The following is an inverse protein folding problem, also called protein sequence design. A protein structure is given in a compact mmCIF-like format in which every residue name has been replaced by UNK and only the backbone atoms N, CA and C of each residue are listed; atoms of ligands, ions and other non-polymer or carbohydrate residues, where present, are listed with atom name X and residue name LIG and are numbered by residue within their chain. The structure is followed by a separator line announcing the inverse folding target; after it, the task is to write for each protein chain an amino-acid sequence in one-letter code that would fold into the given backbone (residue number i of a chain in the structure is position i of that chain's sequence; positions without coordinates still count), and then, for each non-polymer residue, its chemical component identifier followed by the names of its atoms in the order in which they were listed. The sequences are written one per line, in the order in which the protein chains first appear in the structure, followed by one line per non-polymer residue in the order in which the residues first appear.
data_IF_213756428974
#
_entry.id   IF_213756428974
#
_cell.length_a   1.000
_cell.length_b   1.000
_cell.length_c   1.000
_cell.angle_alpha   90.00
_cell.angle_beta   90.00
_cell.angle_gamma   90.00
#
_symmetry.space_group_name_H-M   'P 1'
#
loop_
_entity.id
_entity.type
_entity.pdbx_description
1 polymer ?
#
# COMPACT_ATOMS: atom_id res chain seq x y z
N UNK A 1 -13.76 2.12 23.21
CA UNK A 1 -12.93 1.98 22.89
C UNK A 1 -11.36 1.88 23.37
N UNK A 2 -11.37 0.73 23.56
CA UNK A 2 -10.12 -0.54 24.19
C UNK A 2 -9.78 -1.38 23.23
N UNK A 3 -10.74 -1.50 22.08
CA UNK A 3 -10.43 -2.41 20.88
C UNK A 3 -9.41 -1.85 19.94
N UNK A 4 -9.31 -0.82 19.59
CA UNK A 4 -8.25 -0.38 18.67
C UNK A 4 -6.64 -0.90 19.22
N UNK A 5 -6.66 -0.22 20.43
CA UNK A 5 -5.19 -0.45 21.01
C UNK A 5 -4.64 -1.85 20.47
N UNK A 6 -5.19 -2.71 21.10
CA UNK A 6 -4.95 -4.08 20.82
C UNK A 6 -5.12 -4.61 19.53
N UNK A 7 -5.41 -4.02 18.25
CA UNK A 7 -5.24 -4.16 16.68
C UNK A 7 -3.96 -4.23 16.83
N UNK A 8 -3.80 -2.39 16.93
CA UNK A 8 -2.67 -2.30 16.83
C UNK A 8 -1.44 -2.55 17.34
N UNK A 9 -1.76 -3.23 18.21
CA UNK A 9 -0.62 -4.11 19.55
C UNK A 9 -0.44 -5.46 18.86
N UNK A 10 -1.39 -6.11 18.00
CA UNK A 10 -1.18 -7.44 17.75
C UNK A 10 0.11 -7.29 16.75
N UNK A 11 0.87 -8.41 17.00
CA UNK A 11 2.20 -8.63 16.16
C UNK A 11 2.97 -7.33 16.72
N UNK A 12 3.20 -6.67 17.82
CA UNK A 12 4.07 -5.96 18.43
C UNK A 12 5.32 -6.89 18.81
N UNK A 13 5.25 -7.45 19.35
CA UNK A 13 6.02 -8.33 19.86
C UNK A 13 6.73 -9.48 19.11
N UNK A 14 6.07 -9.97 17.81
CA UNK A 14 6.59 -11.02 16.81
C UNK A 14 7.64 -10.81 16.61
N UNK A 15 8.75 -11.82 16.43
CA UNK A 15 9.92 -11.99 16.25
C UNK A 15 10.58 -11.02 14.60
N UNK A 16 9.18 -11.09 13.99
CA UNK A 16 9.30 -10.18 12.48
C UNK A 16 9.20 -9.09 12.83
N UNK A 17 8.41 -8.32 13.89
CA UNK A 17 8.24 -7.43 13.82
C UNK A 17 9.87 -6.64 14.49
N UNK A 18 10.20 -7.58 15.07
CA UNK A 18 11.69 -7.13 16.11
C UNK A 18 12.92 -7.06 14.89
N UNK A 19 12.56 -7.60 14.66
CA UNK A 19 13.55 -7.84 12.89
C UNK A 19 13.03 -6.69 11.82
N UNK A 20 12.34 -6.27 11.92
CA UNK A 20 11.81 -5.55 10.85
C UNK A 20 12.32 -4.12 11.02
N UNK A 21 12.16 -3.79 12.50
CA UNK A 21 12.55 -2.81 13.29
C UNK A 21 14.40 -2.30 13.49
N UNK A 22 15.00 -3.63 13.47
CA UNK A 22 16.56 -3.78 13.32
C UNK A 22 16.85 -3.34 11.81
N UNK A 23 15.70 -3.67 10.85
CA UNK A 23 15.94 -3.63 9.45
C UNK A 23 14.92 -2.56 8.34
N UNK A 24 15.21 -1.51 9.05
CA UNK A 24 13.77 -0.65 9.10
C UNK A 24 14.23 -0.34 6.99
N UNK A 25 15.52 -0.98 6.45
CA UNK A 25 15.47 -0.52 4.90
C UNK A 25 14.20 -1.77 3.87
N UNK A 26 14.27 -2.85 4.86
CA UNK A 26 13.52 -3.84 4.17
C UNK A 26 11.72 -3.47 4.02
N UNK A 27 11.86 -2.82 5.48
CA UNK A 27 10.21 -2.59 4.86
C UNK A 27 9.75 -1.53 4.19
N UNK A 28 11.04 -0.36 4.13
CA UNK A 28 11.09 0.34 2.99
C UNK A 28 11.31 -0.13 1.86
N UNK A 29 11.63 -1.00 1.38
CA UNK A 29 12.28 -1.44 0.22
C UNK A 29 10.38 -1.91 -0.39
N UNK A 30 9.48 -3.23 0.60
CA UNK A 30 8.55 -3.69 0.42
C UNK A 30 7.38 -2.80 0.14
N UNK A 31 7.56 -1.70 1.07
CA UNK A 31 6.49 -0.54 0.88
C UNK A 31 6.28 0.44 -0.56
N UNK A 32 7.99 0.85 -1.54
CA UNK A 32 8.20 1.08 -2.30
C UNK A 32 7.68 0.38 -3.46
N UNK A 33 8.10 -1.07 -3.45
CA UNK A 33 7.75 -2.00 -4.33
C UNK A 33 6.20 -2.61 -4.30
N UNK A 34 5.98 -2.13 -3.08
CA UNK A 34 3.77 -2.23 -3.22
C UNK A 34 3.36 -1.35 -3.74
N UNK A 35 3.93 0.21 -3.58
CA UNK A 35 3.47 1.48 -3.57
C UNK A 35 3.56 1.43 -5.60
N UNK A 36 4.64 0.97 -6.09
CA UNK A 36 5.10 1.32 -7.54
C UNK A 36 3.52 0.19 -8.29
N UNK A 37 3.57 -0.51 -7.57
CA UNK A 37 2.50 -1.72 -8.28
C UNK A 37 1.04 -0.83 -8.18
N UNK A 38 0.66 -0.57 -7.22
CA UNK A 38 -0.49 0.25 -6.88
C UNK A 38 -0.45 1.49 -7.60
N UNK A 39 0.52 2.34 -7.99
CA UNK A 39 0.73 3.41 -8.85
C UNK A 39 0.61 3.49 -10.47
N UNK A 40 1.05 2.11 -10.42
CA UNK A 40 1.40 1.75 -11.96
C UNK A 40 -0.12 1.57 -12.40
N UNK A 41 -0.90 0.28 -11.32
CA UNK A 41 -1.96 -0.36 -11.88
C UNK A 41 -3.21 0.78 -11.98
N UNK A 42 -3.18 2.02 -11.16
CA UNK A 42 -3.87 2.95 -10.75
C UNK A 42 -4.05 3.53 -12.05
N UNK A 43 -2.65 4.18 -12.58
CA UNK A 43 -2.74 4.73 -13.81
C UNK A 43 -3.06 4.09 -15.12
N UNK A 44 -2.67 3.00 -14.74
CA UNK A 44 -3.42 2.25 -16.09
C UNK A 44 -5.06 2.02 -15.98
N UNK A 45 -5.34 1.70 -14.75
CA UNK A 45 -7.14 1.78 -14.98
C UNK A 45 -7.73 3.46 -15.10
N UNK A 46 -6.72 4.90 -14.48
CA UNK A 46 -7.68 6.25 -15.35
C UNK A 46 -7.42 6.19 -16.81
N UNK A 47 -6.13 5.43 -17.08
CA UNK A 47 -5.89 5.31 -18.64
C UNK A 47 -6.76 4.66 -19.70
N UNK A 48 -7.27 3.67 -19.12
CA UNK A 48 -7.90 2.36 -19.97
C UNK A 48 -9.68 2.74 -19.34
N UNK A 49 -9.86 3.51 -18.77
CA UNK A 49 -11.52 3.46 -17.84
C UNK A 49 -11.73 1.82 -17.44
N UNK A 50 -11.02 1.17 -17.43
CA UNK A 50 -11.16 -0.26 -16.76
C UNK A 50 -10.25 -0.72 -15.59
N UNK A 51 -10.94 -1.35 -14.60
CA UNK A 51 -10.17 -1.64 -13.48
C UNK A 51 -10.59 -3.39 -13.12
N UNK A 52 -9.78 -4.05 -12.72
CA UNK A 52 -9.73 -5.12 -11.89
C UNK A 52 -9.86 -5.42 -10.37
N UNK A 53 -11.33 -5.68 -10.09
CA UNK A 53 -11.52 -5.84 -8.14
C UNK A 53 -10.80 -6.79 -7.54
N UNK A 54 -10.48 -7.45 -6.59
CA UNK A 54 -9.41 -8.08 -5.83
C UNK A 54 -10.20 -9.63 -6.03
N UNK A 55 -11.32 -9.44 -6.63
CA UNK A 55 -11.97 -10.98 -6.90
C UNK A 55 -12.13 -11.31 -8.09
N UNK A 56 -11.64 -10.61 -9.46
CA UNK A 56 -11.51 -10.58 -10.70
C UNK A 56 -13.14 -9.99 -11.02
N UNK A 57 -13.37 -9.47 -10.26
CA UNK A 57 -14.57 -8.34 -10.92
C UNK A 57 -13.76 -6.99 -11.63
N UNK A 58 -14.62 -6.75 -13.08
CA UNK A 58 -14.48 -5.84 -13.72
C UNK A 58 -15.15 -4.95 -13.56
N UNK A 59 -14.77 -3.43 -13.63
CA UNK A 59 -15.18 -2.02 -13.57
C UNK A 59 -14.65 -1.49 -14.21
N UNK A 60 -15.66 -0.60 -14.78
CA UNK A 60 -15.77 -0.03 -16.29
C UNK A 60 -16.01 1.24 -15.82
N UNK A 61 -15.82 2.34 -16.74
CA UNK A 61 -16.57 3.99 -16.97
C UNK A 61 -15.75 4.45 -16.03
N UNK A 62 -16.72 5.30 -14.86
CA UNK A 62 -16.27 6.35 -13.46
C UNK A 62 -15.69 5.27 -12.51
N UNK A 63 -16.84 4.49 -11.94
CA UNK A 63 -16.10 3.64 -11.23
C UNK A 63 -14.91 2.86 -11.27
N UNK A 64 -14.13 2.76 -12.47
CA UNK A 64 -12.85 2.16 -12.95
C UNK A 64 -11.97 3.01 -12.41
N UNK A 65 -12.19 4.51 -12.83
CA UNK A 65 -11.62 5.61 -13.12
C UNK A 65 -11.43 5.86 -11.40
N UNK A 66 -12.51 5.89 -10.72
CA UNK A 66 -12.12 6.15 -9.31
C UNK A 66 -11.53 5.23 -7.93
N UNK A 67 -11.45 3.98 -8.45
CA UNK A 67 -10.97 2.79 -8.24
C UNK A 67 -9.10 3.17 -8.35
N UNK A 68 -8.91 3.59 -9.99
CA UNK A 68 -8.01 3.97 -10.16
C UNK A 68 -7.07 4.87 -9.52
N UNK A 69 -7.92 6.14 -9.50
CA UNK A 69 -7.53 7.14 -8.30
C UNK A 69 -7.03 6.53 -7.02
N UNK A 70 -7.92 5.99 -6.42
CA UNK A 70 -7.31 5.50 -5.12
C UNK A 70 -6.03 4.99 -4.66
N UNK A 71 -5.87 3.87 -5.98
CA UNK A 71 -4.85 3.08 -6.05
C UNK A 71 -3.67 4.04 -6.34
N UNK A 72 -3.83 5.27 -7.36
CA UNK A 72 -2.39 5.94 -7.48
C UNK A 72 -2.26 6.94 -6.18
N UNK A 73 -3.40 7.49 -5.40
CA UNK A 73 -2.72 8.08 -3.94
C UNK A 73 -2.19 6.85 -3.23
N UNK A 74 -2.57 6.04 -3.17
CA UNK A 74 -2.46 4.82 -2.16
C UNK A 74 -0.90 4.68 -2.35
N UNK A 75 -0.48 4.44 -3.57
CA UNK A 75 0.41 4.23 -4.40
C UNK A 75 1.49 5.00 -3.76
N UNK A 76 1.33 6.07 -4.20
CA UNK A 76 2.01 7.83 -3.74
C UNK A 76 2.36 7.44 -2.14
N UNK A 77 1.43 7.49 -1.32
CA UNK A 77 1.66 7.15 -0.32
C UNK A 77 3.02 6.38 0.33
N UNK A 78 2.50 5.15 -0.18
CA UNK A 78 2.89 4.09 0.15
C UNK A 78 4.55 4.61 -0.28
N UNK A 79 4.33 4.77 -1.82
CA UNK A 79 6.29 5.04 -1.74
C UNK A 79 7.07 6.13 -0.63
N UNK A 80 6.39 7.14 -0.94
CA UNK A 80 6.84 8.36 0.44
C UNK A 80 7.08 7.39 1.08
N UNK A 81 6.11 7.07 2.32
CA UNK A 81 6.54 5.81 3.32
C UNK A 81 7.65 4.79 3.29
N UNK A 82 7.84 4.49 2.19
CA UNK A 82 8.82 3.43 1.58
C UNK A 82 10.35 4.34 2.00
N UNK A 83 10.56 5.21 1.47
CA UNK A 83 11.51 6.15 1.18
C UNK A 83 11.72 6.89 2.62
N UNK A 84 10.54 7.19 3.54
CA UNK A 84 10.93 7.66 5.00
C UNK A 84 11.93 6.96 5.61
N UNK A 85 10.85 5.25 5.49
CA UNK A 85 11.84 4.56 6.65
C UNK A 85 13.01 4.06 6.07
N UNK A 86 13.45 4.15 4.75
CA UNK A 86 14.56 3.91 4.08
C UNK A 86 15.55 5.02 4.56
N UNK A 87 15.42 6.52 4.99
CA UNK A 87 16.24 7.50 5.42
C UNK A 87 16.18 8.12 6.44
N UNK A 88 14.97 7.51 7.05
CA UNK A 88 14.81 7.93 8.69
C UNK A 88 14.70 6.88 9.89
N UNK A 89 14.72 5.97 9.35
CA UNK A 89 14.66 5.08 10.44
C UNK A 89 13.83 5.17 11.75
#
# INVERSE_FOLDING_TARGET
MWHFSQVLARGADSPANQWLKEHPEVLGLIFLVIGAILAFTGVSSLMSGEARGKWGTRHSGGMARFIGLIRLVAGIGAGIFGIYQMVAG
#
